data_IF_777890317158
#
_entry.id   IF_777890317158
#
_cell.length_a   1.000
_cell.length_b   1.000
_cell.length_c   1.000
_cell.angle_alpha   90.00
_cell.angle_beta   90.00
_cell.angle_gamma   90.00
#
_symmetry.space_group_name_H-M   'P 1'
#
loop_
_entity.id
_entity.type
_entity.pdbx_description
1 polymer ?
#
# COMPACT_ATOMS: atom_id res chain seq x y z
N UNK A 1 -21.63 5.90 -12.63
CA UNK A 1 -22.05 5.73 -11.17
C UNK A 1 -20.88 5.97 -10.49
N UNK A 2 -20.66 7.08 -9.55
CA UNK A 2 -19.83 7.21 -8.98
C UNK A 2 -19.78 7.15 -7.26
N UNK A 3 -19.03 5.76 -7.26
CA UNK A 3 -19.52 5.36 -5.14
C UNK A 3 -18.20 5.71 -4.54
N UNK A 4 -18.42 6.95 -4.65
CA UNK A 4 -16.88 7.55 -3.53
C UNK A 4 -17.67 7.65 -2.13
N UNK A 5 -17.06 6.51 -1.58
CA UNK A 5 -17.35 5.87 0.26
C UNK A 5 -15.66 6.03 0.31
N UNK A 6 -15.94 7.37 1.20
CA UNK A 6 -14.36 6.65 1.57
C UNK A 6 -14.69 6.29 3.08
N UNK A 7 -13.78 5.13 3.11
CA UNK A 7 -13.24 4.70 4.44
C UNK A 7 -12.76 5.75 5.26
N UNK A 8 -13.58 6.12 6.56
CA UNK A 8 -12.82 6.83 7.38
C UNK A 8 -12.44 5.81 8.43
N UNK A 9 -10.90 6.10 9.01
CA UNK A 9 -10.40 5.15 9.76
C UNK A 9 -9.88 6.32 10.81
N UNK A 10 -10.06 6.47 12.16
CA UNK A 10 -9.56 7.11 12.91
C UNK A 10 -8.17 6.21 13.22
N UNK A 11 -6.78 7.71 13.11
CA UNK A 11 -6.08 7.00 13.61
C UNK A 11 -5.54 7.53 14.81
N UNK A 12 -5.37 7.12 15.64
CA UNK A 12 -5.82 8.11 16.95
C UNK A 12 -4.37 8.21 17.80
N UNK A 13 -3.33 9.16 17.66
CA UNK A 13 -2.04 9.72 18.11
C UNK A 13 -2.44 10.08 19.25
N UNK A 14 -2.16 9.16 20.73
CA UNK A 14 -1.56 9.49 21.60
C UNK A 14 -0.08 10.33 21.64
N UNK A 15 -0.42 11.85 21.66
CA UNK A 15 0.40 12.93 21.97
C UNK A 15 1.01 12.77 23.61
N UNK A 16 2.27 12.24 23.76
CA UNK A 16 2.51 12.79 25.42
C UNK A 16 3.20 14.46 24.83
N UNK A 17 2.42 15.39 25.97
CA UNK A 17 3.23 16.46 26.38
C UNK A 17 4.55 16.33 27.25
N UNK A 18 5.37 16.99 27.01
CA UNK A 18 6.93 17.12 27.63
C UNK A 18 6.98 18.65 27.52
N UNK A 19 6.61 19.21 28.43
CA UNK A 19 6.81 20.76 28.72
C UNK A 19 8.41 20.86 29.52
N UNK A 20 9.02 21.92 28.56
CA UNK A 20 10.42 22.35 28.62
C UNK A 20 9.88 23.81 28.72
N UNK A 21 9.93 24.97 29.62
CA UNK A 21 10.30 26.55 29.18
C UNK A 21 11.58 26.90 29.07
N UNK A 22 12.03 27.78 28.38
CA UNK A 22 13.29 28.03 27.85
C UNK A 22 12.83 29.50 27.37
N UNK A 23 12.86 30.67 27.95
CA UNK A 23 12.60 32.21 27.81
C UNK A 23 13.72 32.26 26.69
N UNK A 24 13.40 33.03 25.64
CA UNK A 24 14.63 33.89 24.75
C UNK A 24 13.61 34.62 23.97
N UNK A 25 14.23 35.61 24.25
CA UNK A 25 13.18 36.95 23.33
C UNK A 25 14.00 37.60 22.38
N UNK A 26 14.02 37.31 20.85
CA UNK A 26 14.17 37.47 19.69
C UNK A 26 12.84 38.46 18.79
N UNK A 27 13.12 39.60 18.49
CA UNK A 27 12.26 40.52 17.92
C UNK A 27 11.59 39.53 16.42
N UNK A 28 10.52 38.68 16.65
CA UNK A 28 9.73 38.62 15.23
C UNK A 28 9.28 39.87 14.14
N UNK A 29 9.96 40.18 13.04
CA UNK A 29 9.13 40.86 12.20
C UNK A 29 7.55 40.12 11.86
N UNK A 30 6.53 41.01 11.61
CA UNK A 30 5.30 40.32 11.49
C UNK A 30 5.37 39.92 9.42
N UNK A 31 5.80 39.01 9.73
CA UNK A 31 5.16 38.11 8.36
C UNK A 31 3.55 37.84 7.70
N UNK A 32 2.88 38.62 7.58
CA UNK A 32 1.64 38.29 6.60
C UNK A 32 1.20 36.78 6.53
N UNK A 33 0.46 35.89 8.08
CA UNK A 33 -0.19 34.78 7.87
C UNK A 33 -1.35 35.12 6.82
N UNK A 34 -1.34 34.57 5.70
CA UNK A 34 -1.74 34.47 4.78
C UNK A 34 -2.93 33.00 5.19
N UNK A 35 -3.84 33.38 5.70
CA UNK A 35 -4.55 31.72 5.89
C UNK A 35 -4.21 30.51 5.34
N UNK A 36 -3.52 29.23 6.27
CA UNK A 36 -3.40 27.88 6.40
C UNK A 36 -4.98 27.21 6.90
N UNK A 37 -5.98 27.24 5.68
CA UNK A 37 -7.20 26.16 5.99
C UNK A 37 -6.51 25.06 6.77
N UNK A 38 -6.73 25.44 8.13
CA UNK A 38 -7.16 23.92 8.66
C UNK A 38 -7.78 22.68 8.09
N UNK A 39 -7.21 21.65 7.72
CA UNK A 39 -7.86 20.72 7.65
C UNK A 39 -8.65 20.56 8.76
N UNK A 40 -9.82 20.16 8.54
CA UNK A 40 -11.05 20.10 9.53
C UNK A 40 -10.53 18.28 9.67
N UNK A 41 -10.51 18.05 11.21
CA UNK A 41 -10.24 16.80 11.57
C UNK A 41 -11.53 15.73 11.05
N UNK A 42 -10.77 15.19 10.68
CA UNK A 42 -11.76 13.89 10.17
C UNK A 42 -12.91 13.75 10.77
N UNK A 43 -14.23 14.23 10.28
CA UNK A 43 -15.79 14.10 10.85
C UNK A 43 -15.62 12.41 11.22
N UNK A 44 -16.01 12.43 12.56
CA UNK A 44 -16.92 10.77 13.34
C UNK A 44 -18.17 10.15 12.36
N UNK A 45 -17.93 9.46 11.60
CA UNK A 45 -19.47 8.69 11.50
C UNK A 45 -20.70 8.78 12.03
N UNK A 46 -21.35 9.06 11.45
CA UNK A 46 -22.69 9.50 12.05
C UNK A 46 -23.43 7.87 12.26
N UNK A 47 -24.13 7.85 13.39
CA UNK A 47 -24.78 6.16 13.51
C UNK A 47 -25.53 5.98 12.77
N UNK A 48 -26.23 6.82 11.86
CA UNK A 48 -26.77 5.78 10.40
C UNK A 48 -26.05 5.06 9.57
N UNK A 49 -24.77 6.42 9.18
CA UNK A 49 -23.36 5.60 8.88
C UNK A 49 -22.47 4.34 9.37
N UNK A 50 -22.62 4.42 10.33
CA UNK A 50 -21.98 3.14 11.36
C UNK A 50 -23.13 2.25 11.68
N UNK A 51 -24.35 2.24 11.52
CA UNK A 51 -25.78 1.40 11.07
C UNK A 51 -25.59 0.38 9.92
N UNK A 52 -24.76 1.35 8.83
CA UNK A 52 -25.26 0.60 7.72
C UNK A 52 -24.45 -0.80 7.52
N UNK A 53 -24.91 -1.81 7.66
CA UNK A 53 -24.67 -3.50 6.86
C UNK A 53 -23.54 -3.47 5.78
N UNK A 54 -22.43 -3.49 5.80
CA UNK A 54 -21.30 -3.86 5.29
C UNK A 54 -21.78 -5.12 4.04
N UNK A 55 -21.03 -5.32 3.05
CA UNK A 55 -20.98 -6.10 2.39
C UNK A 55 -19.48 -7.10 2.69
N UNK A 56 -19.85 -8.16 2.53
CA UNK A 56 -18.04 -9.19 2.10
C UNK A 56 -17.25 -8.02 0.95
N UNK A 57 -17.43 -7.91 0.39
CA UNK A 57 -16.91 -6.69 -0.97
C UNK A 57 -16.94 -5.74 -0.22
N UNK A 58 -17.58 -4.75 0.47
CA UNK A 58 -17.19 -3.32 0.62
C UNK A 58 -16.16 -3.31 1.83
N UNK A 59 -16.19 -4.66 2.98
CA UNK A 59 -15.41 -4.72 3.87
C UNK A 59 -13.74 -4.97 2.84
N UNK A 60 -13.44 -6.06 2.09
CA UNK A 60 -12.17 -5.73 1.30
C UNK A 60 -11.51 -5.11 0.94
N UNK A 61 -12.98 -4.03 0.18
CA UNK A 61 -12.32 -3.04 -0.45
C UNK A 61 -11.74 -2.07 0.06
N UNK A 62 -12.21 -1.65 1.72
CA UNK A 62 -11.81 -0.78 2.94
C UNK A 62 -10.40 -0.99 2.75
N UNK A 63 -10.45 -2.65 3.47
CA UNK A 63 -8.85 -2.80 3.82
C UNK A 63 -7.92 -2.50 2.35
N UNK A 64 -8.39 -2.74 1.32
CA UNK A 64 -7.66 -2.92 0.12
C UNK A 64 -6.97 -1.56 -0.14
N UNK A 65 -8.09 -0.23 -0.02
CA UNK A 65 -7.96 0.96 -0.04
C UNK A 65 -6.61 1.45 0.72
N UNK A 66 -6.15 1.22 1.78
CA UNK A 66 -5.33 1.39 2.60
C UNK A 66 -4.12 0.54 2.19
N UNK A 67 -4.09 0.13 1.57
CA UNK A 67 -3.04 -1.07 1.08
C UNK A 67 -2.71 -0.17 -0.45
N UNK A 68 -3.44 0.12 -1.02
CA UNK A 68 -2.94 0.84 -2.42
C UNK A 68 -2.76 2.27 -1.86
N UNK A 69 -2.90 2.60 -0.79
CA UNK A 69 -2.48 4.00 -0.62
C UNK A 69 -1.23 4.19 -0.10
N UNK A 70 -0.56 2.79 0.87
CA UNK A 70 0.78 3.14 1.19
C UNK A 70 1.24 2.37 0.36
N UNK A 71 1.23 1.34 -0.44
CA UNK A 71 2.28 0.96 -1.17
C UNK A 71 2.40 1.71 -2.44
N UNK A 72 1.47 2.38 -3.02
CA UNK A 72 1.40 3.36 -4.02
C UNK A 72 2.24 4.52 -3.38
N UNK A 73 2.17 5.16 -2.59
CA UNK A 73 2.72 6.57 -2.02
C UNK A 73 4.10 5.49 -1.65
N UNK A 74 3.95 4.65 -1.13
CA UNK A 74 5.84 4.32 -0.77
C UNK A 74 6.23 4.44 -2.26
N UNK A 75 6.01 3.66 -3.08
CA UNK A 75 6.53 3.71 -4.78
C UNK A 75 6.52 5.34 -4.75
N UNK A 76 5.93 5.90 -4.89
CA UNK A 76 6.22 7.24 -5.40
C UNK A 76 6.77 8.30 -4.70
N UNK A 77 7.42 7.82 -3.37
CA UNK A 77 8.19 8.63 -2.51
C UNK A 77 9.93 7.85 -2.61
N UNK A 78 9.76 7.13 -3.21
CA UNK A 78 11.03 6.83 -3.33
C UNK A 78 11.64 7.12 -4.69
N UNK A 79 13.07 8.10 -5.02
CA UNK A 79 13.67 8.45 -6.19
C UNK A 79 14.03 7.41 -7.40
N UNK A 80 13.99 7.69 -8.18
CA UNK A 80 14.30 7.03 -9.21
C UNK A 80 15.57 6.40 -10.11
N UNK A 81 16.79 7.29 -9.08
CA UNK A 81 17.55 6.71 -8.95
C UNK A 81 18.36 6.02 -7.77
N UNK A 82 17.06 5.24 -6.86
CA UNK A 82 17.31 4.76 -5.87
C UNK A 82 16.44 3.38 -6.07
N UNK A 83 15.83 2.94 -7.07
CA UNK A 83 14.94 2.07 -7.28
C UNK A 83 15.80 0.77 -7.78
N UNK A 84 16.74 0.89 -7.70
CA UNK A 84 18.20 -0.41 -7.88
C UNK A 84 18.05 -0.62 -6.83
N UNK A 85 17.93 0.44 -5.27
CA UNK A 85 18.51 -0.47 -4.05
C UNK A 85 18.01 -1.04 -3.50
N UNK A 86 18.83 -2.17 -2.78
CA UNK A 86 18.32 -3.57 -2.02
C UNK A 86 19.01 -3.01 -0.81
N UNK A 87 18.45 -3.81 0.58
CA UNK A 87 19.11 -3.83 1.76
C UNK A 87 20.12 -4.76 1.64
N UNK A 88 21.42 -4.64 2.37
CA UNK A 88 22.64 -5.80 2.47
C UNK A 88 22.08 -7.14 2.89
N UNK A 89 22.61 -7.75 2.38
CA UNK A 89 22.48 -9.17 2.95
C UNK A 89 23.27 -9.11 3.98
N UNK A 90 23.54 -9.50 5.23
CA UNK A 90 24.04 -9.18 6.14
C UNK A 90 25.12 -7.22 6.70
N UNK A 91 24.70 -7.06 7.57
CA UNK A 91 25.23 -5.81 7.96
C UNK A 91 26.63 -5.58 8.21
N UNK A 92 27.02 -6.65 9.13
CA UNK A 92 28.42 -7.13 9.62
C UNK A 92 29.15 -7.64 8.44
N UNK A 93 30.48 -7.45 8.45
CA UNK A 93 31.65 -7.72 7.92
C UNK A 93 32.05 -9.58 8.14
N UNK A 94 31.46 -10.48 7.32
CA UNK A 94 31.85 -11.67 7.32
C UNK A 94 30.30 -12.42 7.87
N UNK A 95 29.02 -11.65 8.15
CA UNK A 95 27.92 -12.23 8.22
C UNK A 95 27.92 -13.18 6.79
N UNK A 96 27.09 -14.39 7.21
CA UNK A 96 26.36 -15.11 6.67
C UNK A 96 25.27 -15.51 6.98
N UNK A 97 23.88 -15.27 5.78
CA UNK A 97 22.27 -15.76 6.04
C UNK A 97 22.53 -17.33 7.02
N UNK A 98 21.90 -17.28 8.16
CA UNK A 98 21.88 -18.30 8.61
C UNK A 98 21.25 -19.90 8.06
N UNK A 99 19.86 -18.96 7.09
CA UNK A 99 19.38 -20.25 6.20
C UNK A 99 19.96 -20.55 4.91
N UNK A 100 21.01 -19.89 4.50
CA UNK A 100 21.83 -19.78 3.01
C UNK A 100 21.81 -18.73 2.35
N UNK A 101 22.20 -18.31 1.09
CA UNK A 101 22.13 -16.95 0.18
C UNK A 101 20.87 -17.28 -0.06
N UNK A 102 20.30 -15.57 -0.05
CA UNK A 102 19.37 -15.90 -0.40
C UNK A 102 19.19 -13.69 -1.50
N UNK A 103 19.10 -14.16 -2.61
CA UNK A 103 19.22 -12.54 -3.05
C UNK A 103 17.80 -11.83 -2.68
N UNK A 104 18.07 -10.42 -2.10
CA UNK A 104 17.29 -9.49 -1.78
C UNK A 104 16.82 -8.83 -2.81
N UNK A 105 15.11 -8.70 -3.04
CA UNK A 105 14.74 -7.81 -4.54
C UNK A 105 15.12 -6.34 -4.15
N UNK A 106 15.49 -5.56 -5.18
CA UNK A 106 15.38 -4.43 -5.11
C UNK A 106 14.28 -3.78 -4.83
N UNK A 107 13.86 -2.35 -4.55
CA UNK A 107 13.00 -1.57 -4.41
C UNK A 107 11.97 -1.90 -5.46
N UNK A 108 12.69 -1.40 -7.36
CA UNK A 108 12.08 -1.62 -8.51
C UNK A 108 11.16 -3.48 -8.53
N UNK A 109 12.28 -4.27 -8.40
CA UNK A 109 11.52 -5.52 -8.14
C UNK A 109 10.63 -6.06 -7.06
N UNK A 110 10.32 -5.07 -5.67
CA UNK A 110 9.23 -5.08 -4.63
C UNK A 110 7.96 -4.72 -5.66
N UNK A 111 8.05 -3.49 -5.95
CA UNK A 111 6.91 -2.96 -6.89
C UNK A 111 6.47 -3.45 -7.94
N UNK A 112 7.23 -4.15 -9.21
CA UNK A 112 6.91 -5.10 -10.38
C UNK A 112 6.09 -6.45 -9.17
N UNK A 113 6.91 -6.95 -8.25
CA UNK A 113 6.44 -8.58 -7.66
C UNK A 113 5.03 -8.07 -7.09
N UNK A 114 4.55 -6.94 -6.10
CA UNK A 114 3.30 -6.49 -5.66
C UNK A 114 2.38 -6.61 -7.00
N UNK A 115 2.55 -5.71 -7.84
CA UNK A 115 1.64 -5.57 -9.20
C UNK A 115 1.57 -6.32 -10.23
N UNK A 116 2.30 -7.65 -10.56
CA UNK A 116 2.64 -8.61 -10.59
C UNK A 116 1.68 -9.80 -10.04
N UNK A 117 1.90 -10.16 -8.39
CA UNK A 117 0.78 -10.41 -7.17
C UNK A 117 -0.94 -10.58 -7.57
N UNK A 118 -0.84 -8.50 -7.33
CA UNK A 118 -2.26 -8.47 -7.57
C UNK A 118 -2.78 -9.04 -9.33
N UNK A 119 -1.96 -8.66 -10.06
CA UNK A 119 -3.13 -8.99 -11.05
C UNK A 119 -3.10 -10.50 -11.48
N UNK A 120 -2.00 -11.81 -10.81
CA UNK A 120 -2.37 -12.64 -10.38
C UNK A 120 -3.76 -13.54 -9.91
N UNK A 121 -4.21 -12.55 -8.51
CA UNK A 121 -4.52 -13.03 -7.60
C UNK A 121 -6.47 -12.46 -8.24
N UNK A 122 -6.01 -11.11 -8.85
CA UNK A 122 -7.24 -11.09 -9.19
C UNK A 122 -7.99 -11.49 -10.53
N UNK A 123 -6.64 -12.58 -11.45
CA UNK A 123 -7.36 -13.21 -12.57
C UNK A 123 -7.56 -14.55 -11.79
N UNK A 124 -7.14 -15.43 -10.33
CA UNK A 124 -7.38 -16.24 -9.89
C UNK A 124 -8.68 -16.31 -9.34
N UNK A 125 -9.17 -15.06 -8.85
CA UNK A 125 -10.56 -14.76 -8.16
C UNK A 125 -11.77 -14.63 -8.60
N UNK A 126 -11.88 -14.17 -10.31
CA UNK A 126 -12.23 -14.06 -11.50
C UNK A 126 -12.02 -15.60 -12.46
N UNK A 127 -11.24 -16.91 -11.54
CA UNK A 127 -11.37 -18.32 -12.43
C UNK A 127 -10.88 -17.94 -13.61
N UNK A 128 -10.22 -16.69 -14.07
CA UNK A 128 -8.94 -16.75 -15.36
C UNK A 128 -7.45 -17.43 -15.17
N UNK A 129 -6.25 -17.65 -16.13
CA UNK A 129 -5.25 -17.92 -15.68
C UNK A 129 -4.25 -16.60 -15.71
N UNK A 130 -3.74 -16.43 -14.66
CA UNK A 130 -2.49 -15.63 -14.17
C UNK A 130 -2.36 -15.15 -15.49
N UNK A 131 -1.57 -14.03 -15.73
CA UNK A 131 -0.96 -13.19 -17.06
C UNK A 131 0.50 -14.06 -16.92
N UNK A 132 0.70 -14.89 -17.78
CA UNK A 132 2.65 -15.29 -17.99
C UNK A 132 3.45 -14.42 -18.29
N UNK A 133 3.82 -13.03 -18.11
CA UNK A 133 4.56 -11.95 -17.73
C UNK A 133 4.76 -12.65 -16.15
N UNK A 134 3.94 -12.45 -15.10
CA UNK A 134 3.48 -12.60 -13.86
C UNK A 134 5.17 -14.17 -13.12
N UNK A 135 4.94 -14.41 -13.97
CA UNK A 135 6.12 -15.72 -13.63
C UNK A 135 7.62 -15.30 -13.35
N UNK A 136 7.82 -13.92 -13.79
CA UNK A 136 8.97 -13.54 -13.53
C UNK A 136 8.84 -12.18 -13.03
N UNK A 137 8.06 -12.08 -11.88
CA UNK A 137 8.02 -10.85 -11.56
C UNK A 137 7.73 -9.49 -12.08
N UNK A 138 6.92 -9.54 -13.45
CA UNK A 138 5.87 -8.40 -13.90
C UNK A 138 6.82 -8.67 -15.73
N UNK A 139 6.18 -7.51 -16.43
CA UNK A 139 6.50 -7.66 -17.74
C UNK A 139 8.11 -6.83 -17.73
N UNK A 140 8.36 -7.31 -18.64
CA UNK A 140 10.44 -7.27 -19.39
C UNK A 140 10.22 -5.46 -19.64
N UNK A 141 8.80 -4.93 -20.12
CA UNK A 141 8.79 -4.01 -20.39
C UNK A 141 8.50 -2.67 -19.37
N UNK A 142 8.40 -2.94 -18.07
CA UNK A 142 8.38 -1.81 -17.00
C UNK A 142 9.90 -1.80 -16.23
N UNK A 143 10.19 -0.61 -17.01
CA UNK A 143 11.90 -0.13 -16.71
C UNK A 143 12.11 1.14 -15.93
N UNK A 144 11.44 2.16 -15.89
CA UNK A 144 11.52 3.33 -15.57
C UNK A 144 10.46 3.20 -14.20
N UNK A 145 10.69 4.30 -13.10
CA UNK A 145 9.53 4.47 -12.71
C UNK A 145 8.43 4.54 -12.60
N UNK A 146 8.26 5.65 -13.65
CA UNK A 146 6.78 6.14 -14.52
C UNK A 146 6.32 4.60 -14.98
N UNK A 147 6.71 3.74 -15.57
CA UNK A 147 6.25 2.32 -15.88
C UNK A 147 5.74 1.49 -14.69
N UNK A 148 6.35 1.42 -14.14
CA UNK A 148 6.81 0.57 -12.40
C UNK A 148 4.90 1.33 -12.36
N UNK A 149 5.32 2.33 -11.55
CA UNK A 149 3.45 3.00 -11.19
C UNK A 149 2.78 2.90 -12.15
N UNK A 150 2.64 2.81 -12.97
CA UNK A 150 1.23 3.04 -13.91
C UNK A 150 1.29 1.71 -14.04
N UNK A 151 2.06 0.20 -14.40
CA UNK A 151 1.50 -1.08 -13.70
C UNK A 151 1.26 -1.26 -12.32
N UNK A 152 1.29 -0.86 -11.54
CA UNK A 152 1.07 -0.80 -9.69
C UNK A 152 -0.45 -0.02 -9.68
N UNK A 153 -0.66 1.03 -10.38
CA UNK A 153 -1.86 1.77 -10.29
C UNK A 153 -2.87 0.67 -10.86
N UNK A 154 -2.31 0.04 -12.37
CA UNK A 154 -3.51 -0.40 -12.97
C UNK A 154 -3.65 -2.16 -12.24
N UNK A 155 -2.69 -2.98 -11.70
CA UNK A 155 -2.73 -4.01 -10.67
C UNK A 155 -3.85 -3.80 -9.30
N UNK A 156 -3.50 -2.69 -8.96
CA UNK A 156 -5.09 -2.31 -7.95
C UNK A 156 -6.46 -2.35 -8.61
N UNK A 157 -6.32 -1.65 -9.53
CA UNK A 157 -7.59 -1.23 -10.39
C UNK A 157 -7.88 -3.16 -10.99
N UNK A 158 -7.33 -3.63 -11.06
CA UNK A 158 -7.36 -5.03 -11.62
C UNK A 158 -8.46 -5.84 -10.05
N UNK A 159 -7.39 -5.81 -9.09
CA UNK A 159 -8.06 -6.29 -7.47
C UNK A 159 -8.96 -6.02 -7.30
N UNK A 160 -9.09 -4.57 -7.30
CA UNK A 160 -10.46 -3.66 -7.05
C UNK A 160 -12.04 -4.03 -7.74
N UNK A 161 -11.33 -4.26 -8.83
CA UNK A 161 -12.35 -5.29 -9.86
C UNK A 161 -13.01 -6.45 -9.07
N UNK A 162 -12.34 -7.16 -9.33
CA UNK A 162 -12.48 -8.46 -8.62
C UNK A 162 -12.92 -8.86 -7.03
N UNK A 163 -12.21 -7.33 -5.91
CA UNK A 163 -13.17 -8.41 -4.85
C UNK A 163 -14.14 -7.19 -4.89
N UNK A 164 -14.57 -6.66 -5.76
CA UNK A 164 -15.98 -5.63 -5.82
C UNK A 164 -16.90 -6.51 -6.25
N UNK A 165 -16.93 -7.87 -7.02
CA UNK A 165 -17.86 -8.53 -7.04
C UNK A 165 -17.54 -10.06 -6.32
N UNK A 166 -17.35 -9.53 -5.11
CA UNK A 166 -17.43 -10.60 -4.32
C UNK A 166 -18.99 -10.99 -3.37
N UNK A 167 -19.28 -11.96 -3.64
CA UNK A 167 -20.86 -12.09 -3.05
C UNK A 167 -21.04 -13.35 -1.94
N UNK A 168 -21.59 -12.95 -1.03
CA UNK A 168 -21.80 -13.58 0.42
C UNK A 168 -22.16 -15.31 0.22
N UNK A 169 -22.84 -15.18 -1.03
CA UNK A 169 -23.55 -17.06 -1.40
C UNK A 169 -22.16 -17.36 -1.80
N UNK A 170 -21.13 -16.88 -2.75
CA UNK A 170 -20.09 -17.74 -3.51
C UNK A 170 -18.64 -17.72 -2.46
N UNK A 171 -18.35 -16.68 -1.87
CA UNK A 171 -17.63 -16.47 -1.45
C UNK A 171 -16.52 -17.60 -0.01
N UNK A 172 -17.47 -18.59 0.26
CA UNK A 172 -16.98 -19.57 0.07
C UNK A 172 -16.56 -21.14 -0.84
N UNK A 173 -16.73 -20.38 -2.22
CA UNK A 173 -16.73 -21.55 -3.39
C UNK A 173 -15.45 -21.69 -3.52
N UNK A 174 -14.96 -23.06 -3.57
CA UNK A 174 -13.23 -23.33 -3.66
C UNK A 174 -12.70 -22.58 -4.83
N UNK A 175 -12.24 -22.04 -4.89
CA UNK A 175 -10.51 -21.74 -5.81
C UNK A 175 -9.74 -22.45 -6.24
N UNK A 176 -9.24 -22.57 -7.82
CA UNK A 176 -7.91 -23.71 -7.90
C UNK A 176 -7.22 -22.32 -8.70
N UNK A 177 -5.70 -22.11 -7.66
CA UNK A 177 -4.55 -21.29 -9.04
C UNK A 177 -3.09 -21.54 -8.20
N UNK A 178 -1.99 -21.44 -8.50
CA UNK A 178 -1.31 -21.47 -8.19
C UNK A 178 -0.20 -20.58 -6.54
N UNK A 179 -1.21 -19.08 -6.60
CA UNK A 179 -1.04 -18.83 -5.53
C UNK A 179 -2.17 -18.73 -4.77
N UNK A 180 -3.31 -19.49 -4.84
CA UNK A 180 -4.55 -19.29 -3.80
C UNK A 180 -4.27 -21.14 -3.15
N UNK A 181 -3.57 -21.81 -3.90
CA UNK A 181 -3.61 -23.22 -3.36
C UNK A 181 -5.09 -23.52 -3.39
N UNK A 182 -5.14 -24.54 -2.52
CA UNK A 182 -6.78 -25.12 -2.33
C UNK A 182 -7.05 -24.37 -1.13
N UNK A 183 -8.34 -23.27 -1.56
CA UNK A 183 -8.69 -21.71 -0.79
C UNK A 183 -10.44 -21.85 -1.18
N UNK A 184 -10.56 -20.69 -0.35
CA UNK A 184 -12.13 -20.43 -1.14
C UNK A 184 -11.40 -18.87 -1.73
N UNK A 185 -13.06 -18.59 -1.94
CA UNK A 185 -12.70 -16.93 -3.04
C UNK A 185 -12.55 -16.14 -1.82
N UNK A 186 -13.03 -15.88 -0.54
CA UNK A 186 -13.16 -15.44 0.61
C UNK A 186 -11.45 -14.83 1.28
N UNK A 187 -10.75 -16.49 1.29
CA UNK A 187 -9.07 -16.60 1.65
C UNK A 187 -8.38 -16.52 0.84
N UNK A 188 -8.90 -16.27 -0.34
CA UNK A 188 -8.01 -15.52 -1.72
C UNK A 188 -7.90 -14.10 -1.62
N UNK A 189 -9.31 -13.70 -1.35
CA UNK A 189 -9.63 -12.06 -0.91
C UNK A 189 -8.43 -11.92 0.15
N UNK A 190 -8.69 -12.27 1.40
CA UNK A 190 -7.72 -12.10 2.68
C UNK A 190 -6.32 -12.47 2.16
N UNK A 191 -5.71 -13.01 1.64
CA UNK A 191 -4.12 -13.30 0.96
C UNK A 191 -4.37 -11.84 0.13
N UNK A 192 -4.99 -11.26 -0.59
CA UNK A 192 -4.62 -9.82 -1.56
C UNK A 192 -4.04 -8.60 -0.33
N UNK A 193 -5.06 -8.64 0.79
CA UNK A 193 -4.73 -7.62 1.68
C UNK A 193 -3.77 -8.21 2.31
N UNK A 194 -3.44 -9.23 2.90
CA UNK A 194 -2.26 -8.99 3.72
C UNK A 194 -1.10 -9.31 3.24
N UNK A 195 -1.10 -9.66 1.44
CA UNK A 195 0.43 -9.83 0.58
C UNK A 195 0.48 -8.44 0.56
N UNK A 196 0.37 -7.49 0.36
CA UNK A 196 -0.16 -5.78 0.35
C UNK A 196 0.57 -5.22 1.00
N UNK A 197 -0.18 -5.78 2.53
CA UNK A 197 0.69 -5.04 3.84
C UNK A 197 1.60 -5.53 4.04
N UNK A 198 2.11 -7.07 4.27
CA UNK A 198 3.66 -7.44 4.08
C UNK A 198 4.25 -7.00 3.38
N UNK A 199 4.14 -6.84 1.78
CA UNK A 199 5.44 -5.59 1.05
C UNK A 199 5.43 -4.25 0.93
N UNK A 200 4.61 -3.74 1.96
CA UNK A 200 4.40 -2.39 1.94
C UNK A 200 5.20 -2.39 3.16
N UNK A 201 5.66 -3.22 4.62
CA UNK A 201 6.38 -3.51 5.50
C UNK A 201 7.39 -3.01 5.06
N UNK A 202 7.68 -4.27 4.46
CA UNK A 202 9.08 -4.32 3.41
C UNK A 202 9.63 -2.60 2.86
N UNK A 203 8.53 -2.36 1.89
CA UNK A 203 8.60 -0.99 1.36
C UNK A 203 9.45 0.15 2.29
N UNK A 204 8.41 -0.03 2.96
CA UNK A 204 8.91 1.13 3.98
C UNK A 204 10.55 0.80 4.98
N UNK A 205 10.53 0.21 4.82
CA UNK A 205 11.96 -0.34 4.99
C UNK A 205 13.51 0.25 4.40
N UNK A 206 12.98 -0.05 2.77
CA UNK A 206 13.55 0.31 2.07
C UNK A 206 14.28 2.00 1.85
N UNK A 207 12.64 2.97 2.42
CA UNK A 207 12.76 3.79 2.11
C UNK A 207 13.49 4.31 3.34
N UNK A 208 13.33 3.79 4.89
CA UNK A 208 13.79 4.40 6.18
C UNK A 208 15.92 4.02 5.91
N UNK A 209 15.84 3.33 5.50
CA UNK A 209 17.17 2.84 4.90
C UNK A 209 17.73 4.13 3.82
N UNK A 210 17.13 4.80 2.89
CA UNK A 210 17.62 5.98 2.51
C UNK A 210 17.16 7.45 2.66
N UNK A 211 16.79 7.15 4.20
CA UNK A 211 16.68 8.48 5.15
C UNK A 211 15.03 9.20 4.77
N UNK A 212 14.22 8.34 4.16
CA UNK A 212 12.90 8.80 3.73
C UNK A 212 12.05 8.28 4.14
N UNK A 213 11.33 9.11 5.14
CA UNK A 213 9.99 9.08 5.70
C UNK A 213 8.89 8.40 5.22
N UNK A 214 8.49 7.26 5.20
CA UNK A 214 6.99 6.14 4.76
C UNK A 214 6.21 7.29 4.71
N UNK A 215 5.57 7.52 3.76
CA UNK A 215 4.05 8.05 3.71
C UNK A 215 2.65 8.46 4.71
N UNK A 216 2.83 7.22 4.81
CA UNK A 216 1.87 6.55 6.24
C UNK A 216 2.52 7.16 7.73
N UNK A 217 3.51 7.36 7.23
CA UNK A 217 4.38 7.67 9.01
C UNK A 217 4.61 9.46 8.53
N UNK A 218 3.81 10.34 8.20
CA UNK A 218 4.26 11.33 7.65
C UNK A 218 3.35 12.02 8.39
N UNK A 219 3.22 13.43 9.32
CA UNK A 219 2.09 13.86 9.73
C UNK A 219 0.79 15.05 8.33
N UNK A 220 1.75 14.66 7.42
CA UNK A 220 0.90 15.71 6.46
C UNK A 220 1.11 14.43 5.51
N UNK A 221 0.24 13.26 5.23
CA UNK A 221 0.64 12.29 4.17
C UNK A 221 0.24 12.60 2.79
N UNK A 222 0.80 12.45 1.81
CA UNK A 222 0.20 13.01 0.26
C UNK A 222 -0.73 12.35 -0.13
N UNK A 223 -1.38 13.07 -1.22
CA UNK A 223 -2.58 12.36 -1.86
C UNK A 223 -1.76 11.52 -2.83
N UNK A 224 -2.48 10.60 -3.39
CA UNK A 224 -2.50 9.48 -4.62
C UNK A 224 -2.88 10.46 -5.77
N UNK A 225 -1.46 10.03 -6.87
CA UNK A 225 -1.47 10.38 -7.84
C UNK A 225 -2.12 10.04 -8.79
N UNK A 226 -3.56 9.58 -9.80
CA UNK A 226 -3.77 8.72 -10.84
C UNK A 226 -3.18 9.29 -12.16
N UNK A 227 -2.39 10.12 -12.54
CA UNK A 227 -1.99 10.42 -13.62
C UNK A 227 -0.29 10.34 -13.64
N UNK A 228 0.33 9.61 -14.27
CA UNK A 228 1.79 9.31 -14.44
C UNK A 228 2.44 10.24 -15.57
#
# INVERSE_FOLDING_TARGET
MRANRKCSVLLSLLAASSSLLALGLINARAVDAQGAQQAEPPRQPTAAEMSKKETVASAFLCGLQYQEYEVRSAAEAMPEEKYGYRPAEGKFKNEKPEFGPAQVRTFAQQVKHVACSNFAFAAELDGQTPPAACDQDGPSTAKTKRELLIYLRDSFAAVRNSLGALDAKTMFDPIQGPYAGPNTRLGLAAVIVWHNADHYGQMALYLRENAIVPPASRTNPPELHDTY
#
